data_IF_596897325525
#
_entry.id   IF_596897325525
#
_cell.length_a   1.000
_cell.length_b   1.000
_cell.length_c   1.000
_cell.angle_alpha   90.00
_cell.angle_beta   90.00
_cell.angle_gamma   90.00
#
_symmetry.space_group_name_H-M   'P 1'
#
loop_
_entity.id
_entity.type
_entity.pdbx_description
1 polymer ?
#
# COMPACT_ATOMS: atom_id res chain seq x y z
N UNK A 1 -7.58 -1.13 -4.06
CA UNK A 1 -7.84 -2.32 -4.93
C UNK A 1 -8.95 -2.14 -5.70
N UNK A 2 -8.68 -2.15 -7.01
CA UNK A 2 -9.07 -1.92 -8.57
C UNK A 2 -10.60 -2.83 -8.45
N UNK A 3 -11.17 -3.49 -7.84
CA UNK A 3 -12.80 -4.58 -8.05
C UNK A 3 -13.99 -3.62 -7.88
N UNK A 4 -14.49 -3.45 -8.27
CA UNK A 4 -15.95 -2.59 -8.50
C UNK A 4 -16.72 -3.53 -7.29
N UNK A 5 -16.76 -4.69 -7.29
CA UNK A 5 -17.92 -5.11 -6.60
C UNK A 5 -17.68 -5.37 -5.05
N UNK A 6 -16.01 -5.55 -5.12
CA UNK A 6 -14.91 -5.60 -3.45
C UNK A 6 -15.52 -4.20 -3.09
N UNK A 7 -15.13 -3.09 -3.67
CA UNK A 7 -15.25 -2.19 -2.97
C UNK A 7 -16.63 -1.28 -2.91
N UNK A 8 -17.74 -1.74 -3.47
CA UNK A 8 -19.11 -1.64 -3.01
C UNK A 8 -19.59 -2.59 -1.71
N UNK A 9 -18.69 -3.94 -1.63
CA UNK A 9 -19.41 -4.63 -0.70
C UNK A 9 -18.67 -4.18 0.72
N UNK A 10 -17.14 -4.10 0.75
CA UNK A 10 -16.19 -3.08 1.57
C UNK A 10 -16.97 -1.96 2.32
N UNK A 11 -17.69 -1.08 1.27
CA UNK A 11 -18.49 0.39 1.71
C UNK A 11 -19.55 -0.05 2.50
N UNK A 12 -20.51 -0.86 1.95
CA UNK A 12 -21.41 -1.44 2.98
C UNK A 12 -21.17 -2.14 3.95
N UNK A 13 -20.60 -2.78 3.95
CA UNK A 13 -19.61 -3.37 5.48
C UNK A 13 -19.34 -3.00 6.63
N UNK A 14 -18.61 -1.67 5.94
CA UNK A 14 -18.15 -0.74 6.86
C UNK A 14 -19.07 0.26 7.60
N UNK A 15 -19.91 -0.01 7.52
CA UNK A 15 -21.43 0.78 8.02
C UNK A 15 -21.51 0.17 9.10
N UNK A 16 -21.23 -0.98 9.53
CA UNK A 16 -21.62 -1.81 10.73
C UNK A 16 -19.91 -1.00 11.99
N UNK A 17 -18.95 -0.35 11.42
CA UNK A 17 -17.73 0.07 12.31
C UNK A 17 -17.64 1.44 12.07
N UNK A 18 -18.79 2.66 12.60
CA UNK A 18 -18.43 3.70 12.48
C UNK A 18 -17.22 4.55 13.12
N UNK A 19 -16.70 4.19 13.55
CA UNK A 19 -15.62 4.62 14.01
C UNK A 19 -14.13 4.07 13.58
N UNK A 20 -14.38 3.45 12.79
CA UNK A 20 -13.01 2.67 11.81
C UNK A 20 -13.27 3.42 9.86
N UNK A 21 -12.39 4.33 9.44
CA UNK A 21 -12.54 4.73 8.40
C UNK A 21 -12.13 3.85 7.57
N UNK A 22 -13.02 3.34 6.14
CA UNK A 22 -12.30 2.98 4.94
C UNK A 22 -11.93 3.78 4.30
N UNK A 23 -10.66 3.68 3.75
CA UNK A 23 -9.63 4.13 2.79
C UNK A 23 -9.42 3.44 1.55
N UNK A 24 -9.91 3.80 0.51
CA UNK A 24 -10.19 3.18 -1.07
C UNK A 24 -9.34 4.03 -1.91
N UNK A 25 -7.85 4.19 -2.31
CA UNK A 25 -7.06 4.69 -3.41
C UNK A 25 -7.88 4.92 -4.48
N UNK A 26 -7.71 6.14 -5.38
CA UNK A 26 -8.61 6.02 -6.46
C UNK A 26 -7.87 4.96 -8.33
N UNK A 27 -8.41 4.40 -8.45
CA UNK A 27 -8.21 3.37 -9.08
C UNK A 27 -7.09 3.59 -9.86
N UNK A 28 -6.06 4.68 -10.54
CA UNK A 28 -5.02 4.70 -10.95
C UNK A 28 -4.03 4.55 -9.69
N UNK A 29 -4.51 4.54 -8.79
CA UNK A 29 -3.02 3.85 -8.06
C UNK A 29 -2.99 2.48 -7.07
N UNK A 30 -4.35 1.37 -7.95
CA UNK A 30 -4.44 0.43 -7.20
C UNK A 30 -3.96 -0.51 -7.88
N UNK A 31 -3.24 -0.42 -8.91
CA UNK A 31 -1.86 -1.58 -9.60
C UNK A 31 -1.02 -1.34 -9.39
N UNK A 32 0.00 -1.70 -10.01
CA UNK A 32 1.00 -2.12 -9.73
C UNK A 32 1.58 -0.22 -10.54
N UNK A 33 2.70 0.70 -10.19
CA UNK A 33 2.67 1.60 -10.30
C UNK A 33 3.94 2.39 -9.83
N UNK A 34 5.15 3.24 -10.46
CA UNK A 34 6.34 3.89 -10.02
C UNK A 34 5.67 5.33 -8.91
N UNK A 35 4.60 5.52 -8.90
CA UNK A 35 4.57 6.57 -8.21
C UNK A 35 4.00 6.11 -6.77
N UNK A 36 3.72 4.87 -6.50
CA UNK A 36 4.21 4.32 -5.31
C UNK A 36 5.39 4.04 -4.56
N UNK A 37 6.30 3.33 -5.37
CA UNK A 37 7.64 3.17 -5.03
C UNK A 37 8.34 4.67 -4.71
N UNK A 38 8.33 5.62 -5.53
CA UNK A 38 8.48 7.15 -5.00
C UNK A 38 8.00 7.48 -3.79
N UNK A 39 6.59 7.11 -3.42
CA UNK A 39 5.57 7.83 -2.09
C UNK A 39 6.83 7.16 -1.37
N UNK A 40 6.91 5.72 -1.16
CA UNK A 40 7.60 5.30 -0.19
C UNK A 40 9.33 5.33 -0.10
N UNK A 41 9.45 5.73 -1.43
CA UNK A 41 11.49 6.11 -1.07
C UNK A 41 10.78 7.76 -0.19
N UNK A 42 10.59 8.86 -0.97
CA UNK A 42 10.37 9.69 0.29
C UNK A 42 10.03 9.47 1.53
N UNK A 43 8.96 8.78 1.93
CA UNK A 43 8.95 8.77 3.10
C UNK A 43 10.28 8.19 3.98
N UNK A 44 10.53 7.08 3.30
CA UNK A 44 11.76 6.58 3.70
C UNK A 44 12.76 7.62 3.89
N UNK A 45 13.19 8.28 2.91
CA UNK A 45 13.76 9.45 2.76
C UNK A 45 13.90 10.50 3.79
N UNK A 46 12.52 10.75 4.43
CA UNK A 46 12.38 11.80 5.79
C UNK A 46 12.24 11.04 6.88
N UNK A 47 12.51 9.56 6.97
CA UNK A 47 12.73 8.86 8.21
C UNK A 47 14.47 8.54 8.42
N UNK A 48 15.31 8.82 7.18
CA UNK A 48 16.76 8.90 7.07
C UNK A 48 17.19 7.39 7.07
N UNK A 49 16.09 6.26 6.18
CA UNK A 49 16.26 5.04 5.95
C UNK A 49 16.87 5.25 4.76
N UNK A 50 18.15 4.70 4.33
CA UNK A 50 19.27 4.39 3.54
C UNK A 50 19.27 3.32 3.21
N UNK A 51 19.52 2.61 1.78
CA UNK A 51 20.01 1.69 0.99
C UNK A 51 21.53 1.66 1.10
N UNK A 52 22.58 0.60 0.35
CA UNK A 52 23.53 0.58 0.56
C UNK A 52 23.48 0.55 -1.12
N UNK A 53 24.79 0.50 -1.89
CA UNK A 53 25.28 0.17 -3.66
C UNK A 53 25.18 -1.61 -3.01
N UNK A 54 25.28 -2.48 -2.13
CA UNK A 54 24.94 -3.75 -2.11
C UNK A 54 23.62 -4.13 -2.38
N UNK A 55 22.47 -3.30 -2.14
CA UNK A 55 21.51 -4.02 -2.65
C UNK A 55 20.92 -4.69 -3.74
N UNK A 56 20.33 -5.84 -3.66
CA UNK A 56 19.97 -6.58 -4.37
C UNK A 56 18.39 -7.40 -4.55
N UNK A 57 17.96 -7.30 -5.54
CA UNK A 57 16.81 -7.51 -5.75
C UNK A 57 16.22 -9.09 -5.05
N UNK A 58 15.44 -9.38 -4.08
CA UNK A 58 14.93 -10.45 -3.38
C UNK A 58 13.89 -10.71 -3.99
N UNK A 59 13.22 -12.05 -4.56
CA UNK A 59 12.27 -12.50 -5.26
C UNK A 59 11.32 -13.15 -4.03
N UNK A 60 11.89 -13.49 -3.22
CA UNK A 60 11.20 -13.72 -1.74
C UNK A 60 10.85 -12.71 -0.80
N UNK A 61 11.50 -11.59 -0.86
CA UNK A 61 10.91 -10.51 0.45
C UNK A 61 9.36 -10.58 0.50
N UNK A 62 9.65 -10.49 1.79
CA UNK A 62 8.37 -10.86 2.97
C UNK A 62 7.77 -9.66 3.27
N UNK A 63 6.23 -9.28 3.20
CA UNK A 63 5.89 -7.97 3.95
C UNK A 63 5.77 -7.55 5.24
N UNK A 64 6.32 -6.48 5.64
CA UNK A 64 6.15 -6.19 6.91
C UNK A 64 5.58 -6.36 7.72
N UNK A 65 5.31 -7.73 8.57
CA UNK A 65 4.36 -8.22 9.75
C UNK A 65 3.80 -9.76 9.07
N UNK A 66 4.31 -10.21 7.89
CA UNK A 66 3.88 -11.31 7.75
C UNK A 66 4.89 -12.71 8.52
N UNK A 67 5.66 -12.40 9.50
CA UNK A 67 6.61 -13.04 10.44
C UNK A 67 5.00 -14.14 11.27
#
# INVERSE_FOLDING_TARGET
>A
AANSRLRQLMTEKMQAYPDVQLVIPPMYCCTDNAAMIGAVGYVAYQHGLFGDLSAAADPGLMMPGEE
#
